data_IF_022079113345
#
_entry.id   IF_022079113345
#
_cell.length_a   1.000
_cell.length_b   1.000
_cell.length_c   1.000
_cell.angle_alpha   90.00
_cell.angle_beta   90.00
_cell.angle_gamma   90.00
#
_symmetry.space_group_name_H-M   'P 1'
#
loop_
_entity.id
_entity.type
_entity.pdbx_description
1 polymer ?
#
# COMPACT_ATOMS: atom_id res chain seq x y z
N UNK A 1 7.81 -19.19 -3.76
CA UNK A 1 8.67 -18.00 -3.20
C UNK A 1 8.20 -17.35 -2.34
N UNK A 2 8.17 -17.31 -0.96
CA UNK A 2 7.75 -15.98 0.07
C UNK A 2 7.88 -14.72 -0.58
N UNK A 3 7.12 -14.16 -0.73
CA UNK A 3 7.28 -12.50 -1.04
C UNK A 3 6.77 -11.77 0.39
N UNK A 4 8.07 -11.07 0.42
CA UNK A 4 8.77 -10.03 1.67
C UNK A 4 8.12 -8.47 1.24
N UNK A 5 8.13 -7.70 2.40
CA UNK A 5 7.52 -6.39 2.36
C UNK A 5 8.95 -5.68 1.64
N UNK A 6 10.28 -6.49 1.70
CA UNK A 6 11.44 -5.60 0.72
C UNK A 6 11.50 -5.93 -0.66
N UNK A 7 10.55 -6.87 -0.89
CA UNK A 7 10.29 -7.22 -2.38
C UNK A 7 9.33 -6.36 -3.16
N UNK A 8 8.51 -5.54 -2.48
CA UNK A 8 7.94 -4.16 -2.78
C UNK A 8 8.56 -3.23 -3.77
N UNK A 9 7.99 -3.30 -5.17
CA UNK A 9 9.18 -2.03 -6.01
C UNK A 9 7.78 -0.74 -5.90
N UNK A 10 8.20 0.49 -5.66
CA UNK A 10 7.70 1.61 -5.43
C UNK A 10 7.86 2.08 -6.90
N UNK A 11 6.16 2.17 -7.52
CA UNK A 11 6.66 3.00 -9.04
C UNK A 11 6.15 4.46 -8.97
N UNK A 12 5.39 4.85 -7.81
CA UNK A 12 4.79 6.23 -7.77
C UNK A 12 4.94 6.89 -6.48
N UNK A 13 5.32 7.81 -6.17
CA UNK A 13 5.54 8.39 -5.32
C UNK A 13 4.79 9.73 -4.73
N UNK A 14 3.85 9.89 -3.63
CA UNK A 14 3.06 11.21 -3.59
C UNK A 14 3.97 11.82 -2.06
N UNK A 15 3.55 12.49 -1.23
CA UNK A 15 4.42 13.30 -0.08
C UNK A 15 4.57 12.44 1.16
N UNK A 16 3.69 11.59 1.65
CA UNK A 16 3.81 10.59 2.71
C UNK A 16 3.50 9.49 2.46
N UNK A 17 3.77 8.87 1.33
CA UNK A 17 2.82 7.73 0.64
C UNK A 17 3.41 7.29 -0.52
N UNK A 18 3.41 6.11 -0.97
CA UNK A 18 3.52 5.55 -2.36
C UNK A 18 2.95 4.66 -2.54
N UNK A 19 2.96 4.08 -3.94
CA UNK A 19 2.24 2.97 -4.77
C UNK A 19 3.18 2.21 -5.79
N UNK A 20 2.77 1.18 -5.54
CA UNK A 20 3.90 0.39 -6.57
C UNK A 20 3.28 -1.33 -6.64
N UNK A 21 4.37 -1.85 -6.54
CA UNK A 21 3.80 -3.95 -6.90
C UNK A 21 4.33 -4.50 -5.98
N UNK A 22 3.61 -5.87 -5.58
CA UNK A 22 4.71 -7.04 -5.31
C UNK A 22 4.34 -7.96 -6.07
N UNK A 23 5.34 -8.59 -7.14
CA UNK A 23 5.59 -9.45 -8.27
C UNK A 23 4.78 -8.70 -9.45
N UNK A 24 4.27 -9.55 -10.22
CA UNK A 24 3.23 -8.33 -11.52
C UNK A 24 2.31 -8.01 -11.06
N UNK A 25 1.30 -8.75 -10.25
CA UNK A 25 -0.37 -8.47 -10.09
C UNK A 25 -0.36 -7.92 -9.34
N UNK A 26 0.15 -7.50 -7.57
CA UNK A 26 -0.23 -7.27 -6.77
C UNK A 26 -0.13 -5.98 -6.47
N UNK A 27 -1.01 -4.79 -6.91
CA UNK A 27 -0.72 -3.43 -6.84
C UNK A 27 -0.93 -2.66 -4.79
N UNK A 28 -0.11 -2.25 -4.56
CA UNK A 28 0.05 -1.91 -3.32
C UNK A 28 0.16 -0.47 -3.00
N UNK A 29 -0.27 0.09 -2.01
CA UNK A 29 -0.31 1.40 -1.29
C UNK A 29 0.45 1.42 0.08
N UNK A 30 1.83 1.95 -0.17
CA UNK A 30 2.79 1.84 0.60
C UNK A 30 2.07 3.51 1.59
N UNK A 31 2.40 2.89 3.15
CA UNK A 31 2.11 4.12 3.86
C UNK A 31 3.45 4.01 5.09
N UNK A 32 3.72 5.03 5.57
CA UNK A 32 5.07 4.89 6.92
C UNK A 32 3.87 5.37 7.83
N UNK A 33 3.58 4.28 8.89
CA UNK A 33 3.14 4.20 9.69
C UNK A 33 3.81 4.06 11.48
N UNK A 34 3.60 4.38 12.67
CA UNK A 34 4.07 3.72 14.02
C UNK A 34 5.33 5.11 14.05
N UNK A 35 5.89 4.72 15.60
CA UNK A 35 6.94 5.45 16.00
C UNK A 35 8.34 5.49 15.14
N UNK A 36 8.58 4.32 14.48
CA UNK A 36 9.54 3.88 13.56
C UNK A 36 9.43 4.18 12.16
N UNK A 37 8.84 4.98 11.39
CA UNK A 37 8.28 5.22 10.06
C UNK A 37 8.10 3.91 9.49
N UNK A 38 7.76 2.61 9.88
CA UNK A 38 7.77 1.04 9.20
C UNK A 38 6.56 1.00 8.18
N UNK A 39 6.63 0.74 7.40
CA UNK A 39 5.88 0.14 5.94
C UNK A 39 4.88 -0.03 6.43
N UNK A 40 3.84 0.12 6.14
CA UNK A 40 2.31 -1.02 5.73
C UNK A 40 1.76 -0.79 4.38
N UNK A 41 1.94 -2.51 3.93
CA UNK A 41 1.36 -2.35 2.77
C UNK A 41 -0.32 -2.72 2.81
N UNK A 42 -0.79 -2.35 1.47
CA UNK A 42 -2.53 -2.44 1.82
C UNK A 42 -2.97 -2.41 0.11
N UNK A 43 -3.52 -3.52 -0.07
CA UNK A 43 -4.16 -4.36 -1.41
C UNK A 43 -4.83 -2.75 -2.12
N UNK A 44 -4.32 -2.36 -3.27
CA UNK A 44 -5.31 -1.76 -4.26
C UNK A 44 -5.85 -1.94 -5.64
N UNK A 45 -6.53 -1.78 -6.32
CA UNK A 45 -6.66 -1.73 -7.26
C UNK A 45 -5.77 -1.25 -8.65
N UNK A 46 -5.96 -1.82 -9.84
CA UNK A 46 -5.03 -1.37 -10.74
C UNK A 46 -5.62 0.27 -11.12
N UNK A 47 -6.98 0.28 -11.10
CA UNK A 47 -7.92 1.44 -11.56
C UNK A 47 -6.93 2.79 -10.25
N UNK A 48 -7.26 2.26 -8.64
CA UNK A 48 -6.67 3.08 -7.85
C UNK A 48 -5.06 3.55 -8.17
N UNK A 49 -4.60 2.55 -8.67
CA UNK A 49 -2.86 2.76 -8.77
C UNK A 49 -2.51 3.80 -9.98
N UNK A 50 -3.23 3.84 -10.95
CA UNK A 50 -3.52 4.39 -12.23
C UNK A 50 -4.02 5.86 -11.77
N UNK A 51 -5.21 6.31 -10.91
CA UNK A 51 -5.36 7.41 -10.56
C UNK A 51 -4.82 8.24 -9.11
N UNK A 52 -3.69 7.56 -8.93
CA UNK A 52 -2.45 7.80 -8.03
C UNK A 52 -2.18 9.40 -7.57
N UNK A 53 -2.07 9.70 -8.99
CA UNK A 53 -1.49 11.12 -8.74
C UNK A 53 -2.49 12.21 -8.26
N UNK A 54 -3.87 11.95 -8.60
CA UNK A 54 -4.90 12.78 -8.54
C UNK A 54 -5.50 12.76 -6.76
N UNK A 55 -5.77 11.39 -6.50
CA UNK A 55 -6.24 11.40 -4.79
C UNK A 55 -4.87 11.58 -3.98
N UNK A 56 -3.74 11.28 -4.79
CA UNK A 56 -2.62 11.74 -3.34
C UNK A 56 -2.23 13.13 -3.72
N UNK A 57 -2.45 13.75 -4.32
CA UNK A 57 -2.88 15.82 -4.34
C UNK A 57 -3.82 16.10 -3.39
N UNK A 58 -4.75 15.20 -3.46
CA UNK A 58 -6.22 15.67 -2.11
C UNK A 58 -5.50 16.60 -0.95
N UNK A 59 -6.58 17.94 -0.79
CA UNK A 59 -5.87 18.61 0.59
C UNK A 59 -6.11 17.85 1.52
N UNK A 60 -5.51 18.15 2.20
CA UNK A 60 -5.82 17.01 3.75
C UNK A 60 -7.25 16.78 4.14
N UNK A 61 -8.42 17.99 3.89
CA UNK A 61 -9.52 17.80 4.19
C UNK A 61 -9.92 16.55 2.91
N UNK A 62 -9.58 15.77 2.26
CA UNK A 62 -10.27 15.36 1.35
C UNK A 62 -9.47 14.13 1.22
N UNK A 63 -9.55 13.58 2.33
CA UNK A 63 -8.26 12.26 2.50
C UNK A 63 -8.91 10.88 2.27
N UNK A 64 -10.23 10.99 1.63
CA UNK A 64 -11.21 10.14 1.71
C UNK A 64 -10.93 8.06 1.11
N UNK A 65 -10.08 8.45 0.10
CA UNK A 65 -9.69 7.53 -0.69
C UNK A 65 -9.05 7.08 0.13
N UNK A 66 -7.68 7.85 1.10
CA UNK A 66 -6.47 7.25 1.77
C UNK A 66 -6.99 6.39 2.76
N UNK A 67 -8.10 7.31 3.45
CA UNK A 67 -9.36 6.24 4.47
C UNK A 67 -9.99 5.50 3.91
N UNK A 68 -10.03 4.93 3.03
CA UNK A 68 -10.68 3.94 2.28
C UNK A 68 -9.71 2.82 2.06
N UNK A 69 -8.83 2.89 1.83
CA UNK A 69 -7.58 1.89 1.46
C UNK A 69 -6.93 1.52 2.84
N UNK A 70 -6.56 2.33 3.77
CA UNK A 70 -5.89 2.37 5.23
C UNK A 70 -7.02 1.37 6.01
N UNK A 71 -8.43 0.90 5.61
CA UNK A 71 -9.32 0.51 6.38
C UNK A 71 -9.19 -1.06 5.99
N UNK A 72 -8.83 -1.22 4.83
CA UNK A 72 -8.44 -2.90 4.52
C UNK A 72 -7.77 -3.03 5.36
N UNK A 73 -7.35 -4.60 5.22
CA UNK A 73 -6.31 -5.52 5.57
C UNK A 73 -5.10 -4.83 5.32
N UNK A 74 -4.00 -5.09 6.14
CA UNK A 74 -2.23 -4.74 5.92
C UNK A 74 -2.23 -6.47 5.31
N UNK A 75 -1.72 -6.13 4.11
CA UNK A 75 -1.75 -7.63 3.26
C UNK A 75 0.10 -7.58 3.48
N UNK A 76 0.88 -6.76 4.20
CA UNK A 76 2.60 -6.72 4.26
C UNK A 76 2.89 -5.76 5.10
N UNK A 77 3.85 -6.07 6.28
CA UNK A 77 4.24 -4.89 6.90
C UNK A 77 5.55 -5.19 7.24
N UNK A 78 6.89 -4.00 7.09
CA UNK A 78 7.96 -3.86 7.63
C UNK A 78 7.78 -3.92 9.15
N UNK A 79 6.42 -4.22 9.78
CA UNK A 79 6.42 -4.39 11.86
C UNK A 79 6.80 -5.73 11.73
N UNK A 80 7.18 -5.97 13.33
CA UNK A 80 7.24 -7.38 13.46
C UNK A 80 6.34 -8.54 13.45
N UNK A 81 6.63 -9.54 12.82
CA UNK A 81 5.60 -10.74 12.28
C UNK A 81 4.48 -10.71 11.30
N UNK A 82 5.19 -9.68 10.44
CA UNK A 82 3.96 -9.75 9.03
C UNK A 82 4.73 -9.38 8.05
N UNK A 83 5.84 -9.37 7.98
CA UNK A 83 7.26 -9.64 6.54
C UNK A 83 7.05 -9.81 5.90
N UNK A 84 6.16 -10.89 5.72
CA UNK A 84 5.73 -11.69 4.57
C UNK A 84 4.03 -11.54 4.07
N UNK A 85 4.37 -11.38 2.44
CA UNK A 85 2.81 -10.73 1.82
C UNK A 85 1.81 -12.21 2.15
N UNK A 86 0.95 -11.39 3.22
CA UNK A 86 -0.20 -12.80 3.43
C UNK A 86 -1.70 -13.00 2.36
N UNK A 87 -1.19 -13.84 1.28
CA UNK A 87 -2.38 -14.01 0.44
C UNK A 87 -3.32 -14.26 0.63
N UNK A 88 -3.95 -14.63 2.00
CA UNK A 88 -4.66 -15.19 2.60
C UNK A 88 -5.88 -13.57 2.35
N UNK A 89 -5.41 -12.42 2.37
CA UNK A 89 -6.18 -11.26 2.38
C UNK A 89 -6.02 -10.28 1.80
N UNK A 90 -5.98 -10.79 -0.26
CA UNK A 90 -6.11 -10.59 -0.94
C UNK A 90 -7.28 -10.84 -1.33
N UNK A 91 -8.00 -9.46 -2.06
CA UNK A 91 -9.07 -9.21 -2.52
C UNK A 91 -9.43 -9.51 -4.34
N UNK A 92 -10.73 -9.76 -4.70
CA UNK A 92 -10.61 -9.68 -5.89
C UNK A 92 -11.04 -8.39 -6.47
N UNK A 93 -10.52 -7.29 -6.67
CA UNK A 93 -10.28 -5.83 -6.70
C UNK A 93 -9.39 -5.41 -8.08
#
# INVERSE_FOLDING_TARGET
MTVKYTDYICLKTGRYQSVGKFGDNIYAYEILTGVTDSPEYYQISMAEFDSFETWSQESISDLKKMYEIINRPVICSGYLGRAELDTSLLRDI
#
